data_IF_115171689887
#
_entry.id   IF_115171689887
#
_cell.length_a   1.000
_cell.length_b   1.000
_cell.length_c   1.000
_cell.angle_alpha   90.00
_cell.angle_beta   90.00
_cell.angle_gamma   90.00
#
_symmetry.space_group_name_H-M   'P 1'
#
loop_
_entity.id
_entity.type
_entity.pdbx_description
1 polymer ?
#
# COMPACT_ATOMS: atom_id res chain seq x y z
N UNK A 1 15.07 -10.26 -34.07
CA UNK A 1 14.25 -10.91 -32.83
C UNK A 1 14.22 -10.51 -31.84
N UNK A 2 13.47 -9.81 -30.69
CA UNK A 2 11.91 -9.35 -31.08
C UNK A 2 11.75 -8.52 -30.12
N UNK A 3 11.36 -7.61 -30.04
CA UNK A 3 10.32 -6.62 -29.38
C UNK A 3 9.99 -7.18 -27.86
N UNK A 4 10.74 -6.73 -26.59
CA UNK A 4 10.62 -7.03 -25.44
C UNK A 4 10.50 -5.53 -24.84
N UNK A 5 9.20 -5.20 -25.01
CA UNK A 5 9.27 -3.78 -24.49
C UNK A 5 9.63 -3.66 -22.76
N UNK A 6 10.39 -3.14 -22.46
CA UNK A 6 10.69 -2.73 -21.47
C UNK A 6 9.96 -2.44 -20.14
N UNK A 7 9.90 -3.53 -19.45
CA UNK A 7 9.06 -3.69 -17.98
C UNK A 7 10.01 -4.08 -16.87
N UNK A 8 9.46 -3.10 -15.59
CA UNK A 8 10.45 -3.43 -14.72
C UNK A 8 11.15 -5.14 -14.24
N UNK A 9 10.52 -6.25 -14.52
CA UNK A 9 10.64 -7.43 -14.93
C UNK A 9 11.53 -7.64 -15.92
N UNK A 10 12.44 -7.01 -15.99
CA UNK A 10 13.33 -7.42 -17.58
C UNK A 10 14.29 -8.10 -17.26
N UNK A 11 15.23 -8.44 -15.82
CA UNK A 11 15.86 -9.19 -15.55
C UNK A 11 15.41 -10.48 -15.32
N UNK A 12 14.08 -10.73 -15.15
CA UNK A 12 13.90 -11.84 -13.99
C UNK A 12 14.23 -13.31 -15.05
N UNK A 13 14.78 -13.63 -14.15
CA UNK A 13 14.98 -15.24 -14.90
C UNK A 13 13.77 -16.41 -14.51
N UNK A 14 14.07 -17.71 -15.32
CA UNK A 14 13.19 -18.94 -15.09
C UNK A 14 12.78 -19.00 -13.49
N UNK A 15 13.71 -19.24 -12.88
CA UNK A 15 13.52 -19.23 -11.77
C UNK A 15 12.78 -18.16 -10.59
N UNK A 16 12.61 -16.70 -10.94
CA UNK A 16 12.49 -15.78 -10.32
C UNK A 16 11.23 -15.73 -10.90
N UNK A 17 10.35 -16.57 -11.83
CA UNK A 17 9.33 -16.66 -12.88
C UNK A 17 8.49 -17.15 -11.43
N UNK A 18 9.11 -18.67 -11.47
CA UNK A 18 8.61 -19.41 -10.61
C UNK A 18 7.95 -19.23 -9.45
N UNK A 19 9.40 -18.19 -8.53
CA UNK A 19 9.14 -17.75 -6.94
C UNK A 19 8.18 -16.68 -7.56
N UNK A 20 7.88 -15.56 -8.22
CA UNK A 20 6.78 -14.85 -8.48
C UNK A 20 5.86 -15.47 -8.52
N UNK A 21 5.49 -16.50 -9.16
CA UNK A 21 4.03 -17.62 -8.98
C UNK A 21 3.94 -18.41 -7.84
N UNK A 22 5.00 -18.92 -7.05
CA UNK A 22 4.49 -19.05 -5.74
C UNK A 22 4.09 -18.08 -5.04
N UNK A 23 5.08 -16.89 -4.97
CA UNK A 23 4.69 -15.86 -4.35
C UNK A 23 3.17 -15.13 -4.61
N UNK A 24 2.74 -15.04 -5.52
CA UNK A 24 1.38 -14.80 -5.94
C UNK A 24 0.17 -15.29 -5.33
N UNK A 25 0.71 -16.51 -5.30
CA UNK A 25 -0.54 -17.80 -4.68
C UNK A 25 -0.20 -17.37 -3.11
N UNK A 26 0.76 -17.08 -2.15
CA UNK A 26 1.07 -17.07 -1.14
C UNK A 26 0.19 -15.58 -0.70
N UNK A 27 -0.01 -14.73 -1.75
CA UNK A 27 -0.70 -13.52 -1.53
C UNK A 27 -2.00 -13.57 -1.74
N UNK A 28 -2.29 -14.15 -2.46
CA UNK A 28 -4.29 -14.73 -2.36
C UNK A 28 -4.39 -15.32 -1.29
N UNK A 29 -3.54 -16.36 -0.52
CA UNK A 29 -3.83 -16.94 0.64
C UNK A 29 -4.04 -15.76 2.00
N UNK A 30 -2.96 -15.19 1.76
CA UNK A 30 -2.54 -14.01 2.66
C UNK A 30 -3.62 -13.05 2.98
N UNK A 31 -4.60 -12.87 1.62
CA UNK A 31 -5.73 -11.72 1.43
C UNK A 31 -7.32 -12.73 1.97
N UNK A 32 -7.06 -14.10 2.16
CA UNK A 32 -8.22 -14.75 2.48
C UNK A 32 -8.27 -14.66 4.21
N UNK A 33 -7.21 -14.30 4.38
CA UNK A 33 -6.92 -14.18 6.34
C UNK A 33 -8.23 -13.37 7.30
N UNK A 34 -8.23 -12.59 6.60
CA UNK A 34 -10.46 -12.05 7.33
C UNK A 34 -11.16 -12.36 6.66
N UNK A 35 -11.62 -12.76 5.60
CA UNK A 35 -13.02 -13.58 5.23
C UNK A 35 -12.94 -15.15 6.30
N UNK A 36 -11.86 -15.78 6.47
CA UNK A 36 -12.00 -16.67 7.19
C UNK A 36 -11.97 -17.18 8.33
N UNK A 37 -10.88 -16.04 8.74
CA UNK A 37 -11.59 -15.62 10.15
C UNK A 37 -12.87 -15.25 10.84
N UNK A 38 -13.57 -14.41 10.19
CA UNK A 38 -14.72 -13.55 10.38
C UNK A 38 -15.92 -15.21 10.22
N UNK A 39 -15.39 -16.04 9.23
CA UNK A 39 -16.38 -17.18 8.67
C UNK A 39 -16.51 -17.86 9.72
N UNK A 40 -15.21 -18.27 10.38
CA UNK A 40 -15.41 -19.08 11.85
C UNK A 40 -16.26 -18.32 12.80
N UNK A 41 -15.91 -17.01 12.66
CA UNK A 41 -16.75 -16.41 13.75
C UNK A 41 -18.33 -16.23 13.95
N UNK A 42 -18.52 -16.31 12.51
CA UNK A 42 -19.98 -16.17 12.11
C UNK A 42 -20.41 -17.92 12.79
N UNK A 43 -19.89 -18.54 12.72
CA UNK A 43 -20.50 -20.22 13.19
C UNK A 43 -20.74 -20.24 14.79
N UNK A 44 -19.59 -19.32 15.22
CA UNK A 44 -19.33 -19.24 16.91
C UNK A 44 -20.68 -18.48 17.41
N UNK A 45 -20.85 -17.33 16.95
CA UNK A 45 -21.94 -16.25 16.86
C UNK A 45 -23.38 -16.95 16.97
N UNK A 46 -23.37 -17.58 15.94
CA UNK A 46 -24.24 -18.46 15.15
C UNK A 46 -24.83 -19.96 16.73
N UNK A 47 -23.78 -20.26 16.83
CA UNK A 47 -23.92 -21.43 18.25
C UNK A 47 -23.96 -20.70 19.15
N UNK A 48 -23.54 -19.62 20.08
CA UNK A 48 -23.95 -19.12 21.07
C UNK A 48 -25.23 -18.01 21.13
N UNK A 49 -25.62 -17.91 20.12
CA UNK A 49 -26.95 -17.12 19.42
C UNK A 49 -28.39 -18.37 19.88
N UNK A 50 -28.20 -19.33 20.04
CA UNK A 50 -29.19 -20.45 20.17
C UNK A 50 -29.23 -21.14 21.72
N UNK A 51 -30.96 -20.14 21.67
CA UNK A 51 -31.12 -20.21 23.20
C UNK A 51 -31.06 -22.29 23.87
N UNK A 52 -30.93 -22.66 22.58
CA UNK A 52 -31.29 -24.35 22.98
C UNK A 52 -29.77 -24.76 23.38
N UNK A 53 -28.45 -24.25 22.99
CA UNK A 53 -27.17 -24.50 22.89
C UNK A 53 -26.71 -24.30 24.00
N UNK A 54 -26.33 -25.40 25.32
CA UNK A 54 -25.25 -25.34 26.50
C UNK A 54 -24.36 -24.83 25.93
N UNK A 55 -23.28 -23.51 26.32
CA UNK A 55 -21.89 -23.86 26.05
C UNK A 55 -21.46 -24.36 26.45
N UNK A 56 -20.95 -25.76 25.68
CA UNK A 56 -20.07 -26.68 26.06
C UNK A 56 -19.04 -26.63 25.88
N UNK A 57 -17.63 -27.13 26.70
CA UNK A 57 -16.31 -27.26 26.10
C UNK A 57 -15.73 -27.86 24.70
N UNK A 58 -17.02 -28.78 24.58
CA UNK A 58 -16.52 -29.37 23.47
C UNK A 58 -16.60 -28.54 22.26
N UNK A 59 -17.79 -27.32 22.20
CA UNK A 59 -18.17 -26.62 20.71
C UNK A 59 -16.97 -25.36 21.14
N UNK A 60 -16.33 -25.14 22.00
CA UNK A 60 -15.07 -24.13 22.46
C UNK A 60 -14.05 -24.88 21.92
N UNK A 61 -13.87 -25.63 21.68
CA UNK A 61 -12.63 -26.63 21.68
C UNK A 61 -12.77 -27.02 20.30
N UNK A 62 -13.99 -27.42 19.41
CA UNK A 62 -13.82 -27.49 18.08
C UNK A 62 -13.72 -25.90 16.94
N UNK A 63 -14.05 -25.03 17.84
CA UNK A 63 -13.64 -24.13 16.88
C UNK A 63 -12.87 -23.07 17.15
N UNK A 64 -11.75 -23.43 18.58
CA UNK A 64 -10.61 -23.20 18.83
C UNK A 64 -9.61 -24.01 17.83
N UNK A 65 -10.02 -25.32 17.51
CA UNK A 65 -9.20 -25.80 16.46
C UNK A 65 -9.32 -25.09 15.23
N UNK A 66 -10.71 -25.11 14.94
CA UNK A 66 -11.22 -24.47 13.53
C UNK A 66 -10.19 -23.06 13.03
N UNK A 67 -9.86 -22.39 14.13
CA UNK A 67 -8.95 -21.07 14.03
C UNK A 67 -7.64 -21.06 14.41
N UNK A 68 -6.88 -22.01 14.65
CA UNK A 68 -5.80 -22.68 14.74
C UNK A 68 -5.26 -23.45 13.34
N UNK A 69 -6.39 -24.14 13.00
CA UNK A 69 -5.88 -24.92 11.31
C UNK A 69 -5.87 -23.65 10.32
N UNK A 70 -6.69 -22.40 10.52
CA UNK A 70 -6.69 -21.49 9.54
C UNK A 70 -5.78 -20.55 9.77
N UNK A 71 -5.25 -19.99 11.26
CA UNK A 71 -4.03 -19.42 11.30
C UNK A 71 -2.61 -20.07 10.65
N UNK A 72 -2.41 -21.75 11.18
CA UNK A 72 -1.50 -22.32 10.31
C UNK A 72 -1.34 -22.00 8.68
N UNK A 73 -2.76 -22.12 8.11
CA UNK A 73 -2.86 -22.14 6.70
C UNK A 73 -2.57 -20.78 5.93
N UNK A 74 -3.02 -19.71 7.04
CA UNK A 74 -2.72 -18.27 6.80
C UNK A 74 -1.33 -18.42 7.03
N UNK A 75 -0.77 -17.81 7.95
CA UNK A 75 0.44 -18.54 8.01
C UNK A 75 1.54 -18.73 7.29
N UNK A 76 1.31 -20.19 6.81
CA UNK A 76 2.34 -20.53 6.07
C UNK A 76 2.33 -19.85 4.37
N UNK A 77 0.69 -19.57 4.32
CA UNK A 77 0.98 -18.40 3.00
C UNK A 77 1.52 -17.40 2.70
N UNK A 78 1.96 -16.60 3.93
CA UNK A 78 2.05 -15.45 4.16
C UNK A 78 3.31 -15.59 4.45
N UNK A 79 3.90 -16.84 4.80
CA UNK A 79 5.61 -17.06 4.68
C UNK A 79 6.10 -17.00 3.81
N UNK A 80 4.71 -18.21 2.72
CA UNK A 80 5.89 -18.35 1.37
C UNK A 80 5.70 -17.39 0.35
N UNK A 81 4.54 -16.22 0.49
CA UNK A 81 4.51 -15.09 0.03
C UNK A 81 5.61 -13.85 0.08
N UNK A 82 5.98 -14.05 1.43
CA UNK A 82 7.19 -12.87 1.89
C UNK A 82 8.35 -13.54 1.54
N UNK A 83 8.45 -14.61 1.59
CA UNK A 83 9.78 -15.54 1.27
C UNK A 83 10.25 -15.45 -0.19
N UNK A 84 9.32 -15.56 -1.24
CA UNK A 84 9.32 -15.65 -2.47
C UNK A 84 9.71 -14.32 -3.06
N UNK A 85 8.75 -13.06 -2.44
CA UNK A 85 8.73 -12.03 -2.81
C UNK A 85 10.40 -11.28 -2.88
N UNK A 86 10.67 -11.67 -1.54
CA UNK A 86 11.63 -10.93 -0.69
C UNK A 86 12.96 -11.37 -1.75
N UNK A 87 12.89 -13.32 -2.05
CA UNK A 87 14.32 -13.06 -2.46
C UNK A 87 14.29 -12.83 -3.97
N UNK A 88 13.14 -12.77 -4.46
CA UNK A 88 12.93 -12.10 -5.71
C UNK A 88 13.43 -10.72 -6.17
N UNK A 89 13.34 -9.95 -4.95
CA UNK A 89 13.70 -8.51 -4.86
C UNK A 89 15.38 -8.50 -5.11
N UNK A 90 15.41 -9.47 -4.00
CA UNK A 90 16.92 -8.92 -3.49
C UNK A 90 17.44 -9.89 -4.98
N UNK A 91 17.21 -10.99 -5.87
CA UNK A 91 18.35 -11.34 -6.61
C UNK A 91 18.13 -10.33 -8.16
N UNK A 92 16.69 -9.68 -8.25
CA UNK A 92 16.32 -8.41 -9.30
C UNK A 92 17.12 -7.34 -9.32
N UNK A 93 17.34 -6.90 -7.98
CA UNK A 93 18.02 -5.58 -7.54
C UNK A 93 19.28 -6.25 -7.59
N UNK A 94 19.75 -6.64 -7.03
CA UNK A 94 21.39 -7.34 -7.41
C UNK A 94 22.17 -7.28 -8.56
N UNK A 95 21.14 -8.23 -9.45
CA UNK A 95 21.74 -8.04 -10.95
C UNK A 95 21.24 -6.90 -11.62
N UNK A 96 20.00 -5.88 -11.08
CA UNK A 96 20.33 -4.87 -11.83
C UNK A 96 21.34 -3.75 -11.50
N UNK A 97 21.70 -3.58 -10.26
CA UNK A 97 23.04 -3.05 -9.50
C UNK A 97 24.29 -3.41 -10.25
N UNK A 98 24.56 -4.90 -10.64
CA UNK A 98 25.80 -5.48 -11.22
C UNK A 98 25.70 -5.06 -12.64
N UNK A 99 24.46 -4.97 -13.68
CA UNK A 99 24.38 -5.02 -14.96
C UNK A 99 24.68 -3.41 -15.04
N UNK A 100 23.89 -2.67 -14.41
CA UNK A 100 24.16 -1.17 -14.12
C UNK A 100 25.58 -0.47 -14.26
N UNK A 101 26.35 -0.86 -12.82
CA UNK A 101 27.42 -0.80 -12.51
C UNK A 101 28.62 -1.06 -13.70
N UNK A 102 28.30 -2.21 -14.00
CA UNK A 102 28.86 -2.87 -15.42
C UNK A 102 28.74 -2.16 -16.78
N UNK A 103 27.59 -1.25 -17.27
CA UNK A 103 27.31 -0.48 -18.09
C UNK A 103 28.04 0.87 -18.12
N UNK A 104 27.72 1.88 -16.05
CA UNK A 104 28.52 2.70 -16.12
C UNK A 104 30.29 3.14 -16.33
N UNK A 105 31.25 1.32 -16.19
CA UNK A 105 32.56 1.16 -16.11
C UNK A 105 32.87 1.27 -17.76
N UNK A 106 31.93 1.02 -18.45
CA UNK A 106 32.07 0.72 -20.24
C UNK A 106 31.87 1.92 -20.85
N UNK A 107 31.25 3.25 -20.28
CA UNK A 107 31.43 4.53 -20.63
C UNK A 107 32.71 4.92 -21.14
N UNK A 108 32.76 5.71 -22.06
CA UNK A 108 33.62 6.78 -22.93
C UNK A 108 33.80 8.20 -21.40
N UNK A 109 34.88 8.68 -21.36
CA UNK A 109 35.60 9.48 -20.37
C UNK A 109 34.41 10.64 -20.87
N UNK A 110 34.07 10.90 -22.07
CA UNK A 110 33.31 11.85 -22.93
C UNK A 110 31.42 11.62 -21.90
N UNK A 111 31.55 11.04 -21.91
CA UNK A 111 29.63 10.75 -20.99
C UNK A 111 30.16 11.30 -19.99
N UNK A 112 31.19 11.15 -19.01
CA UNK A 112 31.82 11.42 -17.59
C UNK A 112 31.85 13.15 -18.02
N UNK A 113 32.43 13.67 -18.96
CA UNK A 113 32.74 15.34 -19.10
C UNK A 113 31.44 15.78 -19.54
N UNK A 114 30.36 15.25 -20.50
CA UNK A 114 29.43 16.34 -20.40
C UNK A 114 28.30 15.88 -19.56
N UNK A 115 28.26 15.62 -18.46
CA UNK A 115 27.42 15.70 -17.66
C UNK A 115 28.23 16.58 -16.42
N UNK A 116 26.91 17.67 -16.32
CA UNK A 116 27.47 19.29 -15.67
C UNK A 116 28.17 19.40 -14.68
N UNK A 117 29.24 20.32 -14.70
CA UNK A 117 30.47 20.18 -13.61
C UNK A 117 30.38 20.52 -12.28
N UNK A 118 29.07 20.49 -12.07
CA UNK A 118 29.04 20.91 -10.71
C UNK A 118 28.80 20.12 -9.21
N UNK A 119 28.42 18.83 -10.29
CA UNK A 119 28.12 17.43 -9.08
C UNK A 119 29.64 16.50 -9.27
N UNK A 120 30.09 16.14 -8.63
CA UNK A 120 30.86 14.97 -8.88
C UNK A 120 30.43 13.69 -9.25
N UNK A 121 30.13 13.25 -10.78
CA UNK A 121 29.59 12.30 -11.52
C UNK A 121 29.52 10.94 -10.84
N UNK A 122 30.64 10.69 -10.07
CA UNK A 122 30.94 9.29 -9.61
C UNK A 122 29.76 9.31 -8.73
N UNK A 123 29.90 10.08 -7.39
CA UNK A 123 29.34 9.98 -6.54
C UNK A 123 27.70 10.36 -6.53
N UNK A 124 27.33 10.65 -7.54
CA UNK A 124 25.80 10.95 -7.97
C UNK A 124 25.56 9.68 -8.93
N UNK A 125 26.12 9.56 -9.77
CA UNK A 125 25.69 8.05 -10.28
C UNK A 125 25.43 6.80 -9.13
N UNK A 126 26.57 6.94 -8.51
CA UNK A 126 26.43 5.51 -7.49
C UNK A 126 25.33 6.16 -6.62
N UNK A 127 25.18 7.00 -5.93
CA UNK A 127 24.45 7.45 -5.27
C UNK A 127 22.56 7.20 -5.57
N UNK A 128 22.54 7.63 -6.94
CA UNK A 128 21.24 7.34 -7.33
C UNK A 128 21.09 6.30 -7.57
N UNK A 129 21.88 5.57 -8.11
CA UNK A 129 21.73 3.71 -8.50
C UNK A 129 21.20 3.51 -6.91
N UNK A 130 21.76 3.39 -6.25
CA UNK A 130 21.89 2.57 -4.73
C UNK A 130 20.64 2.71 -4.26
N UNK A 131 19.85 4.66 -4.13
CA UNK A 131 18.77 4.95 -3.87
C UNK A 131 17.62 4.57 -4.69
N UNK A 132 17.60 4.31 -5.80
CA UNK A 132 16.65 4.04 -6.91
C UNK A 132 16.61 2.24 -6.85
N UNK A 133 17.84 1.76 -6.77
CA UNK A 133 17.74 0.01 -6.61
C UNK A 133 17.40 -0.47 -5.76
N UNK A 134 17.26 0.01 -3.90
CA UNK A 134 16.84 0.08 -3.12
C UNK A 134 15.29 0.53 -3.00
N UNK A 135 14.77 1.32 -4.00
CA UNK A 135 13.46 1.62 -3.75
C UNK A 135 12.25 0.68 -4.73
N UNK A 136 13.36 0.20 -5.89
CA UNK A 136 12.71 -0.85 -6.73
C UNK A 136 13.01 -2.34 -5.79
N UNK A 137 13.64 -2.17 -5.23
CA UNK A 137 13.98 -3.55 -4.29
C UNK A 137 12.50 -3.36 -3.28
N UNK A 138 12.27 -2.61 -2.28
CA UNK A 138 10.89 -2.34 -1.84
C UNK A 138 9.50 -2.86 -2.45
N UNK A 139 9.58 -2.04 -3.66
CA UNK A 139 8.38 -2.20 -4.74
C UNK A 139 7.73 -3.33 -4.84
N UNK A 140 9.10 -4.13 -5.30
CA UNK A 140 9.24 -5.62 -5.75
C UNK A 140 8.66 -6.29 -4.73
N UNK A 141 9.33 -6.12 -3.56
CA UNK A 141 9.66 -6.89 -2.12
C UNK A 141 8.44 -7.14 -1.38
N UNK A 142 7.37 -6.05 -1.71
CA UNK A 142 6.82 -5.31 -0.21
C UNK A 142 5.40 -4.78 -1.26
N UNK A 143 5.50 -3.77 -1.99
CA UNK A 143 4.77 -2.95 -2.33
C UNK A 143 3.47 -3.90 -3.45
N UNK A 144 4.33 -4.71 -4.36
CA UNK A 144 3.31 -5.99 -5.17
C UNK A 144 2.85 -6.79 -4.85
N UNK A 145 3.50 -7.47 -3.72
CA UNK A 145 2.45 -8.46 -2.80
C UNK A 145 1.25 -7.58 -2.20
N UNK A 146 1.70 -6.94 -1.31
CA UNK A 146 0.77 -5.72 -0.22
C UNK A 146 -0.42 -5.81 -1.80
N UNK A 147 -0.41 -5.04 -2.87
CA UNK A 147 -1.44 -4.74 -3.43
C UNK A 147 -1.81 -5.95 -3.94
N UNK A 148 -1.65 -7.20 -4.06
CA UNK A 148 -2.48 -8.56 -4.86
C UNK A 148 -2.97 -9.10 -3.52
N UNK A 149 -2.38 -9.03 -2.16
CA UNK A 149 -2.95 -9.25 -0.96
C UNK A 149 -4.13 -8.51 -0.79
N UNK A 150 -4.34 -7.32 -0.83
CA UNK A 150 -5.34 -6.32 -0.40
C UNK A 150 -6.13 -6.41 -2.12
N UNK A 151 -6.32 -6.83 -3.26
CA UNK A 151 -6.90 -7.18 -4.06
C UNK A 151 -7.68 -8.34 -4.13
N UNK A 152 -6.52 -9.45 -3.72
CA UNK A 152 -7.84 -10.77 -3.50
C UNK A 152 -8.34 -10.36 -1.72
N UNK A 153 -7.99 -10.02 -0.99
CA UNK A 153 -9.01 -9.64 0.12
C UNK A 153 -10.40 -9.27 -0.52
N UNK A 154 -10.21 -7.90 -1.03
CA UNK A 154 -11.34 -7.08 -1.71
C UNK A 154 -12.49 -7.94 -2.51
N UNK A 155 -11.58 -9.18 -3.32
CA UNK A 155 -12.58 -10.35 -4.17
C UNK A 155 -12.94 -11.14 -2.46
N UNK A 156 -12.97 -11.84 -1.91
CA UNK A 156 -12.75 -13.18 -1.16
C UNK A 156 -13.96 -12.26 0.08
N UNK A 157 -13.31 -11.47 0.61
CA UNK A 157 -14.52 -10.68 1.41
C UNK A 157 -16.11 -10.08 0.46
N UNK A 158 -16.12 -9.52 -0.63
CA UNK A 158 -17.59 -9.92 -1.18
C UNK A 158 -17.43 -11.27 -1.40
N UNK A 159 -17.34 -12.37 -2.16
CA UNK A 159 -17.69 -13.37 -1.87
C UNK A 159 -18.08 -14.23 -1.17
N UNK A 160 -17.49 -14.12 0.03
CA UNK A 160 -18.18 -14.38 1.65
C UNK A 160 -19.04 -13.53 1.82
N UNK A 161 -19.08 -12.36 1.55
CA UNK A 161 -20.16 -11.96 2.03
C UNK A 161 -21.97 -12.27 1.46
N UNK A 162 -21.30 -12.20 0.10
CA UNK A 162 -22.70 -12.86 -0.38
C UNK A 162 -23.39 -14.26 -0.84
N UNK A 163 -22.14 -15.17 -0.15
CA UNK A 163 -22.54 -16.34 0.22
C UNK A 163 -23.36 -16.57 1.77
N UNK A 164 -22.92 -15.32 2.75
CA UNK A 164 -23.28 -15.78 3.86
C UNK A 164 -24.98 -14.93 3.91
N UNK A 165 -24.96 -13.68 3.74
CA UNK A 165 -25.97 -13.32 3.40
C UNK A 165 -26.17 -11.91 2.47
N UNK A 166 -26.82 -12.31 1.26
CA UNK A 166 -26.73 -12.06 0.15
C UNK A 166 -27.41 -10.60 0.51
N UNK A 167 -28.48 -10.38 0.93
CA UNK A 167 -29.96 -9.19 1.82
C UNK A 167 -28.84 -7.80 2.53
N UNK A 168 -28.06 -8.43 3.20
CA UNK A 168 -27.23 -7.41 3.68
C UNK A 168 -26.22 -6.82 2.35
N UNK A 169 -25.42 -7.90 2.26
CA UNK A 169 -24.60 -7.15 1.05
C UNK A 169 -25.11 -6.38 0.37
N UNK A 170 -26.36 -6.75 -0.87
CA UNK A 170 -26.94 -5.99 -1.58
C UNK A 170 -26.91 -4.14 -1.22
N UNK A 171 -27.82 -3.98 0.59
CA UNK A 171 -27.24 -2.77 1.36
C UNK A 171 -26.34 -2.09 1.41
N UNK A 172 -25.40 -2.88 1.60
CA UNK A 172 -24.08 -2.32 2.02
C UNK A 172 -23.12 -2.25 0.61
N UNK A 173 -22.87 -2.50 -0.15
CA UNK A 173 -22.42 -2.07 -1.96
C UNK A 173 -22.44 -0.86 -1.57
N UNK A 174 -23.67 0.04 -1.95
CA UNK A 174 -23.63 1.51 -1.82
C UNK A 174 -22.54 2.54 -0.80
N UNK A 175 -22.02 1.79 0.41
CA UNK A 175 -21.55 2.42 1.13
C UNK A 175 -20.06 1.72 1.11
N UNK A 176 -19.70 0.76 0.22
CA UNK A 176 -18.50 0.93 -0.24
C UNK A 176 -18.27 1.75 -1.30
N UNK A 177 -19.29 1.87 -2.33
CA UNK A 177 -18.94 3.12 -3.37
C UNK A 177 -18.54 4.20 -2.95
N UNK A 178 -18.95 4.85 -1.35
CA UNK A 178 -18.94 5.96 -1.28
C UNK A 178 -17.88 6.25 -0.53
N UNK A 179 -17.01 5.37 0.11
CA UNK A 179 -15.74 5.24 0.06
C UNK A 179 -14.16 5.45 -0.86
N UNK A 180 -14.78 4.67 -2.03
CA UNK A 180 -14.23 5.29 -2.89
C UNK A 180 -13.93 6.38 -3.47
N UNK A 181 -14.65 7.05 -3.10
CA UNK A 181 -14.66 8.71 -3.70
C UNK A 181 -14.12 9.38 -3.34
N UNK A 182 -14.34 9.70 -2.23
CA UNK A 182 -13.06 10.82 -1.32
C UNK A 182 -11.64 9.86 -1.29
N UNK A 183 -11.48 8.67 -1.40
CA UNK A 183 -10.23 8.00 -1.82
C UNK A 183 -9.67 8.55 -2.66
N UNK A 184 -10.37 8.37 -4.10
CA UNK A 184 -9.84 8.77 -5.25
C UNK A 184 -9.42 10.20 -5.59
N UNK A 185 -10.92 11.02 -4.84
CA UNK A 185 -11.06 12.42 -4.74
C UNK A 185 -9.45 13.57 -4.26
N UNK A 186 -9.82 12.68 -3.12
CA UNK A 186 -8.63 13.51 -1.95
C UNK A 186 -7.13 13.28 -2.16
N UNK A 187 -7.27 11.69 -2.56
CA UNK A 187 -5.64 11.03 -2.84
C UNK A 187 -5.53 11.78 -4.45
N UNK A 188 -6.27 11.82 -4.87
CA UNK A 188 -5.31 12.53 -6.18
C UNK A 188 -5.31 14.10 -6.12
N UNK A 189 -5.66 15.00 -5.74
CA UNK A 189 -5.27 15.95 -5.04
C UNK A 189 -4.10 16.41 -4.37
N UNK A 190 -4.31 15.07 -3.16
CA UNK A 190 -2.88 15.14 -2.57
C UNK A 190 -1.61 14.64 -3.33
N UNK A 191 -1.25 13.72 -4.58
CA UNK A 191 -0.87 13.59 -4.92
C UNK A 191 -0.03 14.66 -6.28
N UNK A 192 -0.92 14.91 -6.38
CA UNK A 192 -1.01 16.77 -7.45
C UNK A 192 -0.18 17.44 -7.15
N UNK A 193 -0.98 17.88 -5.75
CA UNK A 193 -0.09 18.92 -4.47
C UNK A 193 1.70 18.64 -4.11
N UNK A 194 1.33 16.55 -3.97
CA UNK A 194 2.70 16.52 -3.20
C UNK A 194 3.68 16.83 -4.57
N UNK A 195 3.55 16.51 -5.93
CA UNK A 195 4.36 16.27 -7.21
C UNK A 195 4.81 17.83 -7.01
N UNK A 196 3.64 18.75 -6.69
CA UNK A 196 4.09 20.18 -7.29
C UNK A 196 4.94 20.88 -6.00
N UNK A 197 5.11 20.12 -4.64
CA UNK A 197 5.67 20.54 -3.43
C UNK A 197 7.28 20.23 -3.99
N UNK A 198 7.71 18.44 -4.36
CA UNK A 198 8.57 18.54 -4.96
C UNK A 198 9.35 19.50 -5.60
N UNK A 199 8.40 20.04 -6.85
CA UNK A 199 9.35 20.57 -8.17
C UNK A 199 9.36 22.36 -7.16
N UNK A 200 8.70 23.10 -6.47
CA UNK A 200 9.19 24.04 -5.59
C UNK A 200 10.32 23.40 -4.61
N UNK A 201 10.41 22.77 -4.07
CA UNK A 201 11.45 22.29 -3.36
C UNK A 201 12.73 21.94 -3.56
N UNK A 202 12.62 21.48 -4.79
CA UNK A 202 14.19 21.08 -5.84
C UNK A 202 14.61 22.76 -5.82
N UNK A 203 13.62 23.66 -6.31
CA UNK A 203 13.90 25.50 -6.66
C UNK A 203 14.87 25.62 -5.29
N UNK A 204 13.97 25.67 -4.09
CA UNK A 204 14.67 25.67 -2.80
C UNK A 204 15.81 25.05 -2.50
N UNK A 205 16.13 23.82 -2.62
CA UNK A 205 17.32 23.10 -2.74
C UNK A 205 18.41 23.74 -4.20
N UNK A 206 18.19 23.72 -4.85
CA UNK A 206 19.19 24.43 -6.00
C UNK A 206 19.53 25.83 -5.59
N UNK A 207 18.65 26.80 -4.80
CA UNK A 207 19.14 28.03 -4.30
C UNK A 207 20.59 27.65 -3.18
N UNK A 208 19.61 26.55 -1.83
CA UNK A 208 20.91 25.81 -0.70
C UNK A 208 22.13 25.79 -1.40
N UNK A 209 21.91 25.01 -2.27
CA UNK A 209 23.08 24.33 -3.34
C UNK A 209 24.07 25.00 -3.68
N UNK A 210 23.66 25.79 -4.50
CA UNK A 210 24.78 27.09 -4.94
C UNK A 210 25.27 28.03 -3.59
N UNK A 211 24.26 28.19 -2.99
CA UNK A 211 25.13 28.96 -1.83
C UNK A 211 26.15 28.47 -0.98
N UNK A 212 25.98 27.01 -0.65
CA UNK A 212 27.02 25.92 -0.12
C UNK A 212 28.05 26.04 -0.60
N UNK A 213 27.85 25.60 -2.23
CA UNK A 213 29.09 25.47 -3.19
C UNK A 213 29.66 26.77 -3.35
N UNK A 214 29.35 27.98 -3.43
CA UNK A 214 30.10 29.40 -3.54
C UNK A 214 30.17 29.79 -2.32
N UNK A 215 30.16 29.47 -0.94
CA UNK A 215 30.27 29.94 -0.05
C UNK A 215 31.70 31.41 0.03
N UNK A 216 32.33 31.12 -0.35
CA UNK A 216 33.44 31.95 -0.24
C UNK A 216 33.79 33.14 -1.10
N UNK A 217 32.56 33.20 -2.45
CA UNK A 217 31.98 34.27 -3.17
C UNK A 217 31.17 35.12 -2.46
N UNK A 218 30.24 34.15 -1.60
CA UNK A 218 29.42 34.54 -1.29
C UNK A 218 29.47 35.90 0.07
N UNK A 219 30.27 35.40 1.03
CA UNK A 219 30.78 35.96 2.05
C UNK A 219 32.17 37.14 1.57
N UNK A 220 32.00 37.01 0.30
CA UNK A 220 33.13 38.04 -0.23
C UNK A 220 32.45 39.20 -0.95
N UNK A 221 31.39 39.05 -1.27
CA UNK A 221 30.51 39.71 -1.66
C UNK A 221 29.05 40.66 -0.72
N UNK A 222 29.59 39.91 0.81
CA UNK A 222 28.48 40.04 1.75
C UNK A 222 27.19 40.05 1.13
N UNK A 223 26.73 38.62 0.49
CA UNK A 223 25.82 38.53 0.20
C UNK A 223 24.30 37.40 0.75
N UNK A 224 25.09 37.46 1.83
CA UNK A 224 24.77 36.02 3.04
C UNK A 224 22.84 36.78 3.50
N UNK A 225 22.91 37.83 3.99
CA UNK A 225 21.67 38.22 4.15
C UNK A 225 20.51 38.25 2.65
N UNK A 226 21.12 38.18 1.61
CA UNK A 226 20.45 38.44 0.27
C UNK A 226 19.54 37.22 -0.28
N UNK A 227 20.51 36.35 0.21
CA UNK A 227 20.77 34.74 -0.05
C UNK A 227 19.72 33.69 0.87
N UNK A 228 19.63 34.48 1.76
CA UNK A 228 18.81 33.97 3.22
C UNK A 228 17.41 34.48 2.76
N UNK A 229 17.04 35.46 2.41
CA UNK A 229 16.00 36.19 1.75
C UNK A 229 15.39 35.59 0.72
N UNK A 230 16.20 35.13 0.04
CA UNK A 230 15.82 34.28 -1.57
C UNK A 230 15.49 33.14 -0.98
N UNK A 231 15.68 32.34 -0.38
CA UNK A 231 15.84 30.85 0.45
C UNK A 231 14.61 30.58 0.95
N UNK A 232 13.95 31.89 2.00
CA UNK A 232 13.21 32.09 2.51
C UNK A 232 12.20 32.40 2.09
N UNK A 233 11.93 32.90 0.77
CA UNK A 233 11.33 33.31 -0.15
C UNK A 233 10.52 32.46 -0.87
N UNK A 234 11.43 31.33 -1.02
CA UNK A 234 11.28 30.02 -1.87
C UNK A 234 10.72 29.02 -1.26
N UNK A 235 10.87 29.01 -0.08
CA UNK A 235 10.94 28.06 1.05
C UNK A 235 9.28 28.42 1.08
N UNK A 236 8.34 29.72 1.37
CA UNK A 236 7.53 30.17 1.71
C UNK A 236 6.02 28.98 0.69
N UNK A 237 6.52 29.36 -0.18
CA UNK A 237 5.79 28.65 -1.39
C UNK A 237 5.89 27.18 -1.20
N UNK A 238 6.93 26.06 -0.59
CA UNK A 238 6.77 25.01 -0.14
C UNK A 238 5.61 25.03 1.06
N UNK A 239 5.91 25.68 1.82
CA UNK A 239 5.13 26.17 3.28
C UNK A 239 3.62 26.08 2.87
N UNK A 240 2.78 26.68 1.77
CA UNK A 240 1.72 27.12 1.21
C UNK A 240 1.24 25.80 0.80
N UNK A 241 1.97 25.11 -0.08
CA UNK A 241 1.67 23.62 -0.78
C UNK A 241 1.26 22.97 0.13
N UNK A 242 2.43 22.53 1.41
CA UNK A 242 2.79 21.71 2.93
C UNK A 242 1.03 21.84 3.34
N UNK A 243 0.87 23.60 3.51
CA UNK A 243 -0.53 23.47 4.25
C UNK A 243 -1.55 22.93 3.66
N UNK A 244 -1.96 23.26 2.24
CA UNK A 244 -2.99 22.52 1.48
C UNK A 244 -2.80 21.18 1.11
N UNK A 245 -1.38 20.32 1.16
CA UNK A 245 -1.43 19.10 1.63
C UNK A 245 -1.93 18.49 3.10
N UNK A 246 -1.75 19.32 3.75
CA UNK A 246 -2.50 19.13 5.21
C UNK A 246 -3.65 19.19 5.47
N UNK A 247 -4.26 19.94 4.87
CA UNK A 247 -5.86 19.99 4.87
C UNK A 247 -6.45 18.68 4.02
N UNK A 248 -6.03 18.78 2.61
CA UNK A 248 -6.22 17.65 1.50
C UNK A 248 -5.94 16.16 2.83
N UNK A 249 -5.01 15.86 3.16
CA UNK A 249 -5.16 14.91 4.09
C UNK A 249 -5.90 14.73 5.36
N UNK A 250 -6.15 15.89 6.00
CA UNK A 250 -7.11 15.98 7.02
C UNK A 250 -8.75 15.78 6.58
N UNK A 251 -8.99 16.22 5.65
CA UNK A 251 -10.80 15.59 4.55
C UNK A 251 -9.98 14.58 4.65
N UNK A 252 -9.63 14.11 4.05
CA UNK A 252 -9.07 12.63 3.64
C UNK A 252 -9.25 11.88 5.20
N UNK A 253 -8.60 11.82 6.19
CA UNK A 253 -9.02 11.27 6.96
C UNK A 253 -10.80 11.46 8.04
N UNK A 254 -10.92 12.86 8.04
CA UNK A 254 -12.48 13.08 8.62
C UNK A 254 -13.49 11.92 7.41
N UNK A 255 -13.06 12.32 6.34
CA UNK A 255 -14.11 11.26 5.58
C UNK A 255 -14.12 9.51 5.67
N UNK A 256 -13.60 9.20 6.96
CA UNK A 256 -13.34 7.92 7.10
C UNK A 256 -14.33 7.59 8.15
N UNK A 257 -14.86 8.91 8.85
CA UNK A 257 -15.69 8.88 9.44
C UNK A 257 -17.15 8.64 8.90
N UNK A 258 -16.91 8.36 7.82
CA UNK A 258 -18.57 7.89 7.06
C UNK A 258 -18.63 6.41 7.58
N UNK A 259 -17.40 5.65 7.75
CA UNK A 259 -17.87 4.23 8.42
C UNK A 259 -18.79 3.60 9.51
N UNK A 260 -18.83 4.81 10.06
CA UNK A 260 -19.12 4.69 11.53
C UNK A 260 -21.17 4.51 11.29
N UNK A 261 -21.32 5.69 10.32
CA UNK A 261 -22.66 5.49 9.93
C UNK A 261 -23.03 4.51 9.05
N UNK A 262 -22.00 3.85 8.19
CA UNK A 262 -22.04 2.61 7.47
C UNK A 262 -22.24 1.17 8.53
N UNK A 263 -21.48 1.41 9.68
CA UNK A 263 -21.78 0.38 11.17
C UNK A 263 -22.83 0.71 11.71
N UNK A 264 -23.77 1.46 11.71
CA UNK A 264 -24.98 2.14 12.50
C UNK A 264 -26.09 1.84 11.63
N UNK A 265 -26.01 1.72 9.97
CA UNK A 265 -26.90 1.09 9.14
C UNK A 265 -26.76 -0.25 9.22
N UNK A 266 -26.07 -1.07 9.03
CA UNK A 266 -25.95 -2.22 9.03
C UNK A 266 -26.24 -2.80 10.49
N UNK A 267 -26.26 -2.30 11.44
CA UNK A 267 -26.70 -3.02 12.65
C UNK A 267 -28.17 -2.75 12.64
N UNK A 268 -28.34 -1.46 12.02
CA UNK A 268 -30.55 -1.71 12.15
C UNK A 268 -31.19 -2.58 11.81
N UNK A 269 -30.38 -2.49 10.06
CA UNK A 269 -30.71 -3.60 8.65
C UNK A 269 -30.38 -4.85 9.13
N UNK A 270 -29.10 -5.05 10.07
CA UNK A 270 -29.01 -6.56 10.70
C UNK A 270 -30.02 -6.82 11.38
N UNK A 271 -30.79 -5.83 12.71
CA UNK A 271 -31.55 -6.30 13.97
C UNK A 271 -33.19 -6.41 12.62
N UNK A 272 -33.23 -5.89 11.73
CA UNK A 272 -34.60 -6.30 11.06
C UNK A 272 -34.49 -7.38 10.41
N UNK A 273 -33.31 -7.74 9.58
CA UNK A 273 -33.40 -9.32 8.73
C UNK A 273 -33.18 -10.22 10.35
N UNK A 274 -32.70 -10.00 11.25
CA UNK A 274 -32.49 -11.05 12.59
C UNK A 274 -34.26 -11.47 13.30
N UNK A 275 -34.13 -10.37 13.40
CA UNK A 275 -36.10 -10.09 14.03
C UNK A 275 -37.71 -10.65 13.14
N UNK A 276 -36.77 -10.20 12.19
CA UNK A 276 -38.04 -10.56 10.99
C UNK A 276 -38.31 -11.39 10.12
N UNK A 277 -36.96 -11.80 9.53
CA UNK A 277 -36.86 -12.90 8.61
C UNK A 277 -36.17 -13.77 9.08
N UNK A 278 -35.93 -14.15 10.28
CA UNK A 278 -35.13 -15.53 11.38
C UNK A 278 -33.97 -15.48 10.25
N UNK A 279 -33.37 -14.67 9.84
CA UNK A 279 -31.42 -14.61 9.56
C UNK A 279 -30.74 -14.48 10.77
N UNK A 280 -29.92 -16.03 10.16
CA UNK A 280 -28.76 -16.14 11.51
C UNK A 280 -28.09 -14.88 12.23
N UNK A 281 -27.74 -14.52 13.07
CA UNK A 281 -27.43 -13.03 13.55
C UNK A 281 -25.53 -13.00 13.11
N UNK A 282 -25.42 -14.48 13.36
CA UNK A 282 -24.17 -14.36 13.11
C UNK A 282 -23.25 -14.05 11.38
N UNK A 283 -24.05 -14.46 10.90
CA UNK A 283 -24.12 -14.77 9.03
C UNK A 283 -24.62 -12.98 8.35
N UNK A 284 -25.33 -12.40 9.20
CA UNK A 284 -25.57 -11.08 8.81
C UNK A 284 -24.36 -9.96 9.39
N UNK A 285 -24.20 -10.34 10.65
CA UNK A 285 -23.18 -9.49 11.20
C UNK A 285 -21.41 -9.32 10.18
N UNK A 286 -21.35 -11.29 10.02
CA UNK A 286 -20.17 -11.41 9.64
C UNK A 286 -19.68 -10.99 7.52
N UNK A 287 -20.92 -10.68 7.23
CA UNK A 287 -21.56 -10.86 5.99
C UNK A 287 -21.59 -9.05 6.17
N UNK A 288 -22.20 -8.37 6.70
CA UNK A 288 -21.85 -6.67 6.60
C UNK A 288 -20.10 -6.20 6.99
N UNK A 289 -19.77 -7.45 7.86
CA UNK A 289 -18.42 -6.89 8.19
C UNK A 289 -17.56 -6.48 6.49
N UNK A 290 -17.32 -7.54 6.49
CA UNK A 290 -16.73 -8.38 5.23
C UNK A 290 -16.39 -7.46 3.87
N UNK A 291 -18.00 -6.99 3.88
CA UNK A 291 -17.91 -5.72 2.68
C UNK A 291 -17.34 -4.89 3.14
N UNK A 292 -17.38 -4.40 4.56
CA UNK A 292 -17.23 -3.12 5.30
C UNK A 292 -15.29 -2.96 5.34
N UNK A 293 -14.76 -4.30 5.63
CA UNK A 293 -13.82 -4.36 5.45
C UNK A 293 -12.81 -4.53 4.00
N UNK A 294 -13.63 -5.18 2.99
CA UNK A 294 -13.34 -4.87 1.95
C UNK A 294 -13.18 -4.22 0.86
N UNK A 295 -14.32 -2.98 1.87
CA UNK A 295 -14.07 -1.30 0.84
C UNK A 295 -13.28 -0.22 1.44
N UNK A 296 -12.36 -0.92 2.54
CA UNK A 296 -11.33 -0.05 3.16
C UNK A 296 -9.81 -0.04 2.38
#
# INVERSE_FOLDING_TARGET
MGNNKGGMFRFADKTDKLLMFFGTLGSMGDGLQIPLMMFVLSEVINDYGNLSSSVSMHTVNKYSLRLLYVAIGVGLSAFVEGLCWARTAERQTSRMRLEYLKSVLRQEVGFFDTQAAESSTTYQVISTVSADSTTIQVTIGEKIPDCLAYMSSFLFCHIFAFVLSWKITLAAIPFTLMFIIPGLGFGTMMMNVGMQMIESYAVSGGIAEQAISSIRTLYSYVAENQTLEKFSQSLQKVMELGIKQGFARGLLLGSLGMVYISWAFQAWLGSILVSKHGEKGGDVFVAGFNVLMGGL
#
